data_IF_806460443833
#
_entry.id   IF_806460443833
#
_cell.length_a   1.000
_cell.length_b   1.000
_cell.length_c   1.000
_cell.angle_alpha   90.00
_cell.angle_beta   90.00
_cell.angle_gamma   90.00
#
_symmetry.space_group_name_H-M   'P 1'
#
loop_
_entity.id
_entity.type
_entity.pdbx_description
1 polymer ?
#
# COMPACT_ATOMS: atom_id res chain seq x y z
N UNK A 1 5.74 3.52 23.51
CA UNK A 1 5.95 3.27 22.00
C UNK A 1 4.89 3.08 20.92
N UNK A 2 3.80 3.26 20.45
CA UNK A 2 2.92 3.00 20.29
C UNK A 2 3.03 1.79 19.27
N UNK A 3 2.27 0.60 18.45
CA UNK A 3 2.45 -0.50 17.68
C UNK A 3 3.00 0.05 16.20
N UNK A 4 2.18 1.17 16.15
CA UNK A 4 2.71 1.84 14.63
C UNK A 4 4.28 2.31 14.64
N UNK A 5 4.10 2.87 15.67
CA UNK A 5 5.95 3.76 16.01
C UNK A 5 6.66 2.56 15.79
N UNK A 6 6.31 1.70 16.84
CA UNK A 6 7.25 -0.21 16.85
C UNK A 6 7.49 -0.50 15.27
N UNK A 7 6.55 -0.48 14.68
CA UNK A 7 6.86 -0.89 13.11
C UNK A 7 7.20 -0.55 12.17
N UNK A 8 6.99 1.24 12.11
CA UNK A 8 7.75 2.03 11.45
C UNK A 8 9.07 1.76 11.55
N UNK A 9 9.79 1.73 13.01
CA UNK A 9 11.16 2.06 13.36
C UNK A 9 11.68 0.09 12.84
N UNK A 10 10.82 -0.99 12.57
CA UNK A 10 11.08 -2.01 12.03
C UNK A 10 11.50 -1.89 10.47
N UNK A 11 10.50 -1.14 9.97
CA UNK A 11 10.55 -0.99 8.57
C UNK A 11 11.60 -0.42 8.22
N UNK A 12 11.27 1.07 8.08
CA UNK A 12 12.29 2.68 8.12
C UNK A 12 13.97 1.84 7.20
N UNK A 13 14.57 0.95 8.28
CA UNK A 13 15.88 0.76 7.53
C UNK A 13 15.85 -0.12 6.28
N UNK A 14 14.93 -0.69 5.89
CA UNK A 14 14.67 -1.55 5.07
C UNK A 14 13.94 -0.86 3.55
N UNK A 15 13.15 0.44 4.32
CA UNK A 15 12.89 1.16 3.03
C UNK A 15 13.95 2.25 2.71
N UNK A 16 14.90 2.59 3.64
CA UNK A 16 15.91 3.04 3.06
C UNK A 16 16.97 2.84 2.36
N UNK A 17 17.24 1.29 2.25
CA UNK A 17 18.09 0.28 1.90
C UNK A 17 17.54 0.24 0.71
N UNK A 18 16.31 0.25 0.22
CA UNK A 18 15.12 -0.45 -0.62
C UNK A 18 15.57 1.10 -1.74
N UNK A 19 15.48 2.22 -1.55
CA UNK A 19 15.38 3.47 -2.18
C UNK A 19 16.81 3.72 -2.00
N UNK A 20 17.59 3.51 -1.37
CA UNK A 20 19.03 3.83 -1.32
C UNK A 20 19.99 3.51 -2.96
N UNK A 21 19.05 3.01 -3.95
CA UNK A 21 20.08 2.00 -4.91
C UNK A 21 19.37 3.04 -5.90
N UNK A 22 18.39 3.45 -6.07
CA UNK A 22 18.11 4.53 -6.99
C UNK A 22 17.98 5.81 -7.02
N UNK A 23 17.61 6.43 -5.37
CA UNK A 23 17.82 7.58 -4.96
C UNK A 23 18.38 7.37 -3.83
N UNK A 24 20.23 8.52 -3.83
CA UNK A 24 20.77 7.53 -3.04
C UNK A 24 20.92 8.49 -1.91
N UNK A 25 20.47 9.84 -2.33
CA UNK A 25 19.70 11.29 -1.08
C UNK A 25 19.00 10.81 -0.38
N UNK A 26 18.04 10.29 -0.51
CA UNK A 26 16.08 10.47 -0.72
C UNK A 26 16.74 10.11 1.07
N UNK A 27 15.39 11.18 1.42
CA UNK A 27 15.32 11.25 3.23
C UNK A 27 13.78 10.58 3.53
N UNK A 28 13.83 10.17 4.66
CA UNK A 28 12.65 9.24 5.07
C UNK A 28 12.10 10.06 6.07
N UNK A 29 11.19 10.23 6.11
CA UNK A 29 10.71 10.87 7.30
C UNK A 29 9.37 10.00 7.89
N UNK A 30 9.06 9.62 9.25
CA UNK A 30 8.01 9.44 9.95
C UNK A 30 7.30 10.26 10.82
N UNK A 31 6.00 10.01 11.02
CA UNK A 31 4.95 10.85 11.30
C UNK A 31 3.81 9.74 11.63
N UNK A 32 3.18 10.25 12.86
CA UNK A 32 1.39 9.88 13.28
C UNK A 32 0.50 10.70 12.64
N UNK A 33 -0.59 10.44 12.17
CA UNK A 33 -1.46 11.33 11.95
C UNK A 33 -2.73 11.59 12.65
N UNK A 34 -3.27 12.13 12.84
CA UNK A 34 -4.61 12.73 13.18
C UNK A 34 -5.46 11.43 13.77
N UNK A 35 -5.80 10.43 12.50
CA UNK A 35 -6.11 9.24 13.15
C UNK A 35 -5.56 8.11 13.69
N UNK A 36 -3.85 8.49 13.85
CA UNK A 36 -3.40 7.65 14.83
C UNK A 36 -2.33 6.29 13.70
N UNK A 37 -2.84 6.39 12.17
CA UNK A 37 -1.69 5.77 11.47
C UNK A 37 -0.43 5.91 11.32
N UNK A 38 0.33 5.41 10.73
CA UNK A 38 1.90 5.54 10.65
C UNK A 38 1.95 6.12 9.31
N UNK A 39 2.56 7.47 8.84
CA UNK A 39 2.66 7.77 7.66
C UNK A 39 4.26 7.97 7.29
N UNK A 40 5.66 6.88 6.32
CA UNK A 40 6.20 7.12 6.57
C UNK A 40 6.88 7.92 4.67
N UNK A 41 7.25 8.87 4.54
CA UNK A 41 7.46 9.45 3.05
C UNK A 41 8.94 9.57 2.95
N UNK A 42 8.96 9.39 1.59
CA UNK A 42 10.56 8.97 1.48
C UNK A 42 10.56 10.58 0.19
N UNK A 43 11.63 11.13 0.51
CA UNK A 43 11.70 12.38 -0.32
C UNK A 43 13.33 12.39 -0.93
N UNK A 44 13.40 13.00 -2.38
CA UNK A 44 14.47 12.97 -2.90
C UNK A 44 14.66 14.56 -3.56
N UNK A 45 15.50 15.41 -3.35
CA UNK A 45 15.77 16.50 -3.75
C UNK A 45 14.17 17.35 -3.72
N UNK A 46 13.48 17.31 -2.38
CA UNK A 46 12.50 17.81 -2.96
C UNK A 46 11.34 17.01 -3.01
N UNK A 47 11.19 16.21 -3.72
CA UNK A 47 9.86 15.62 -4.43
C UNK A 47 9.80 14.25 -3.67
N UNK A 48 8.59 13.93 -3.39
CA UNK A 48 8.19 12.77 -3.07
C UNK A 48 7.98 12.06 -4.40
N UNK A 49 9.07 10.98 -3.40
CA UNK A 49 9.01 9.41 -4.55
C UNK A 49 8.76 8.58 -3.88
N UNK A 50 7.95 8.44 -2.47
CA UNK A 50 7.49 7.30 -2.04
C UNK A 50 7.11 7.48 -0.73
N UNK A 51 5.56 6.85 -0.42
CA UNK A 51 4.92 6.97 0.77
C UNK A 51 4.25 5.68 1.19
N UNK A 52 4.34 5.32 2.44
CA UNK A 52 4.03 3.82 2.83
C UNK A 52 3.12 4.62 4.37
N UNK A 53 2.10 3.88 4.30
CA UNK A 53 1.09 3.42 5.53
C UNK A 53 1.43 2.98 6.19
N UNK A 54 0.92 2.59 7.74
CA UNK A 54 0.72 1.81 8.37
C UNK A 54 -0.39 2.25 8.91
N UNK A 55 -1.52 1.47 8.40
CA UNK A 55 -3.38 1.65 8.84
C UNK A 55 -3.21 0.86 10.36
N UNK A 56 -3.95 1.03 11.15
CA UNK A 56 -4.79 0.71 12.39
C UNK A 56 -6.22 -0.03 11.86
N UNK A 57 -6.85 -0.87 12.91
CA UNK A 57 -8.07 -0.76 12.68
C UNK A 57 -9.35 0.34 12.30
N UNK A 58 -9.22 1.41 13.15
CA UNK A 58 -9.59 2.28 12.98
C UNK A 58 -9.46 3.38 11.85
N UNK A 59 -8.29 3.33 11.24
CA UNK A 59 -8.07 3.98 9.90
C UNK A 59 -8.47 3.52 9.09
N UNK A 60 -8.58 2.27 8.61
CA UNK A 60 -8.64 1.60 7.75
C UNK A 60 -10.08 1.39 7.28
N UNK A 61 -10.95 1.44 8.66
CA UNK A 61 -12.38 1.97 8.33
C UNK A 61 -12.94 2.96 7.77
N UNK A 62 -11.82 4.05 7.06
CA UNK A 62 -12.05 5.19 6.59
C UNK A 62 -12.11 5.24 5.58
N UNK A 63 -13.82 5.73 4.94
CA UNK A 63 -13.88 5.97 3.36
C UNK A 63 -13.52 7.04 2.65
N UNK A 64 -12.02 7.59 2.86
CA UNK A 64 -10.77 8.02 2.38
C UNK A 64 -9.91 7.99 2.20
N UNK A 65 -9.78 6.40 2.34
CA UNK A 65 -8.53 5.68 2.43
C UNK A 65 -8.02 5.83 0.73
N UNK A 66 -8.75 4.99 0.34
CA UNK A 66 -9.12 5.27 -1.45
C UNK A 66 -8.72 6.65 -1.82
N UNK A 67 -9.26 7.30 -1.81
CA UNK A 67 -8.22 8.43 -2.34
C UNK A 67 -7.32 8.98 -1.78
N UNK A 68 -6.85 8.70 -1.07
CA UNK A 68 -5.66 9.07 0.01
C UNK A 68 -4.23 8.25 -0.72
N UNK A 69 -4.44 6.95 -1.35
CA UNK A 69 -4.24 6.27 -1.77
C UNK A 69 -4.19 6.46 -3.59
N UNK A 70 -5.06 6.65 -3.97
CA UNK A 70 -5.08 7.42 -5.26
C UNK A 70 -4.27 8.62 -5.57
N UNK A 71 -4.38 9.69 -4.93
CA UNK A 71 -3.39 10.67 -4.72
C UNK A 71 -1.75 10.34 -5.06
N UNK A 72 -1.59 9.30 -4.01
CA UNK A 72 -0.36 8.77 -4.07
C UNK A 72 0.35 7.90 -5.43
N UNK A 73 -0.54 7.50 -5.83
CA UNK A 73 -0.07 6.67 -7.31
C UNK A 73 -0.29 7.53 -8.42
N UNK A 74 -1.47 8.56 -8.79
CA UNK A 74 -1.22 9.71 -9.68
C UNK A 74 -0.32 10.54 -10.04
N UNK A 75 0.72 10.73 -8.56
CA UNK A 75 2.09 11.50 -8.19
C UNK A 75 3.40 10.48 -8.38
N UNK A 76 2.76 9.55 -9.62
CA UNK A 76 3.81 8.42 -9.63
C UNK A 76 4.95 8.16 -8.69
N UNK A 77 4.33 7.93 -7.49
CA UNK A 77 5.02 7.50 -6.15
C UNK A 77 4.95 6.43 -5.87
N UNK A 78 5.72 5.08 -5.20
CA UNK A 78 5.35 4.47 -5.26
C UNK A 78 4.63 4.34 -3.56
N UNK A 79 3.73 3.53 -3.47
CA UNK A 79 2.94 2.90 -2.31
C UNK A 79 3.01 2.14 -1.75
N UNK A 80 3.17 1.80 -0.34
CA UNK A 80 3.04 0.60 0.27
C UNK A 80 1.78 0.86 1.32
N UNK A 81 0.88 -0.22 1.65
CA UNK A 81 -0.02 0.10 2.37
C UNK A 81 0.56 -0.92 3.89
N UNK A 82 0.76 -1.51 5.24
CA UNK A 82 0.72 -2.09 6.22
C UNK A 82 -0.76 -2.12 6.71
N UNK A 83 -1.40 -3.35 6.93
CA UNK A 83 -2.37 -3.37 7.37
C UNK A 83 -2.31 -4.39 8.82
N UNK A 84 -3.24 -3.77 9.67
CA UNK A 84 -3.64 -5.52 10.58
C UNK A 84 -3.73 -6.58 10.17
N UNK A 85 -3.53 -7.92 10.27
CA UNK A 85 -3.75 -9.05 9.72
C UNK A 85 -4.62 -9.79 9.82
N UNK A 86 -6.40 -9.08 10.40
CA UNK A 86 -7.72 -9.49 9.87
C UNK A 86 -8.27 -8.80 8.77
N UNK A 87 -7.36 -7.38 8.25
CA UNK A 87 -7.18 -6.65 6.68
C UNK A 87 -6.63 -7.23 5.76
N UNK A 88 -6.15 -8.38 5.41
CA UNK A 88 -5.40 -8.30 4.76
C UNK A 88 -5.87 -8.58 3.71
N UNK A 89 -6.91 -9.75 3.26
CA UNK A 89 -7.80 -9.74 2.06
C UNK A 89 -8.78 -8.70 1.78
N UNK A 90 -9.34 -7.81 2.50
CA UNK A 90 -9.85 -6.96 2.38
C UNK A 90 -8.96 -5.55 1.88
N UNK A 91 -7.94 -5.42 2.73
CA UNK A 91 -6.99 -4.35 1.97
C UNK A 91 -6.53 -4.96 0.23
N UNK A 92 -6.56 -5.71 0.26
CA UNK A 92 -6.10 -6.58 -1.18
C UNK A 92 -6.87 -6.50 -2.13
N UNK A 93 -8.00 -6.77 -2.35
CA UNK A 93 -9.66 -6.62 -2.40
C UNK A 93 -9.70 -4.99 -2.86
N UNK A 94 -9.72 -4.10 -1.99
CA UNK A 94 -9.84 -3.00 -2.33
C UNK A 94 -9.07 -2.26 -3.15
N UNK A 95 -7.09 -2.22 -2.90
CA UNK A 95 -6.33 -1.67 -4.06
C UNK A 95 -6.51 -2.91 -5.18
N UNK A 96 -6.45 -3.55 -5.56
CA UNK A 96 -7.16 -4.28 -6.75
C UNK A 96 -7.90 -3.32 -7.74
N UNK A 97 -8.94 -2.32 -6.95
CA UNK A 97 -9.61 -1.24 -7.93
C UNK A 97 -8.94 -0.32 -8.44
N UNK A 98 -7.56 -0.16 -8.19
CA UNK A 98 -6.93 0.63 -8.83
C UNK A 98 -5.97 0.01 -9.92
N UNK A 99 -5.96 -1.56 -9.76
CA UNK A 99 -5.17 -2.35 -11.11
C UNK A 99 -6.49 -1.99 -12.14
N UNK A 100 -7.37 -1.62 -12.09
CA UNK A 100 -8.99 -1.63 -13.39
C UNK A 100 -8.25 -0.17 -13.71
N UNK A 101 -7.74 0.80 -13.77
CA UNK A 101 -7.43 1.55 -14.41
C UNK A 101 -5.59 2.62 -14.72
N UNK A 102 -4.08 1.12 -15.04
CA UNK A 102 -3.19 1.76 -14.87
C UNK A 102 -2.54 2.03 -14.27
N UNK A 103 -2.35 1.33 -12.81
CA UNK A 103 -1.53 2.22 -11.22
C UNK A 103 -1.37 0.98 -10.73
N UNK A 104 0.31 0.15 -11.35
CA UNK A 104 0.36 -1.25 -11.03
C UNK A 104 1.42 -0.81 -9.21
N UNK A 105 1.53 0.59 -8.79
CA UNK A 105 2.66 0.71 -8.07
C UNK A 105 2.55 1.00 -6.50
N UNK A 106 1.78 -0.64 -6.41
CA UNK A 106 1.58 -0.50 -4.91
C UNK A 106 2.16 -1.71 -4.53
N UNK A 107 2.17 -1.54 -2.84
CA UNK A 107 2.54 -3.50 -2.36
C UNK A 107 1.50 -3.19 -1.07
N UNK A 108 0.71 -3.79 -0.75
CA UNK A 108 0.36 -4.42 0.41
C UNK A 108 0.96 -5.69 1.62
N UNK A 109 0.71 -5.27 2.77
CA UNK A 109 1.93 -5.65 4.02
C UNK A 109 0.46 -6.05 4.58
N UNK A 110 0.42 -6.80 5.57
CA UNK A 110 -0.42 -7.62 6.42
C UNK A 110 0.77 -7.38 8.02
N UNK A 111 0.68 -7.17 8.97
CA UNK A 111 1.13 -7.25 10.25
C UNK A 111 0.72 -8.04 11.19
N UNK A 112 1.43 -8.68 12.33
CA UNK A 112 0.45 -9.02 13.77
C UNK A 112 1.17 -7.85 14.69
N UNK A 113 0.51 -8.67 15.76
CA UNK A 113 1.25 -8.08 17.00
C UNK A 113 2.29 -8.24 17.16
N UNK A 114 3.29 -9.53 16.84
CA UNK A 114 4.65 -9.29 16.88
C UNK A 114 5.16 -8.63 16.21
N UNK A 115 4.76 -7.62 15.07
CA UNK A 115 5.26 -7.33 14.59
C UNK A 115 5.94 -7.50 13.05
N UNK A 116 5.19 -8.48 12.54
CA UNK A 116 5.81 -9.55 11.62
C UNK A 116 5.10 -9.16 10.59
N UNK A 117 5.59 -9.22 9.53
CA UNK A 117 4.85 -8.44 8.13
C UNK A 117 5.21 -9.43 7.11
N UNK A 118 3.86 -9.52 6.23
CA UNK A 118 3.77 -10.73 5.23
C UNK A 118 3.12 -9.91 4.38
N UNK A 119 3.96 -10.16 2.57
CA UNK A 119 3.65 -9.53 1.48
C UNK A 119 2.10 -10.08 1.52
N UNK A 120 1.06 -9.30 0.98
CA UNK A 120 -0.57 -9.55 1.19
C UNK A 120 -0.71 -9.82 -0.58
N UNK A 121 -0.02 -10.65 -1.11
CA UNK A 121 0.24 -11.34 -2.25
C UNK A 121 -0.52 -10.51 -3.70
N UNK A 122 0.71 -10.12 -4.74
CA UNK A 122 -0.42 -10.14 -6.27
C UNK A 122 -0.99 -10.76 -6.51
N UNK A 123 -1.91 -10.91 -7.65
CA UNK A 123 -2.50 -12.02 -8.04
C UNK A 123 -1.54 -12.95 -8.60
N UNK A 124 -1.26 -13.73 -8.40
CA UNK A 124 -0.87 -15.16 -9.20
C UNK A 124 -1.70 -15.54 -10.25
N UNK A 125 -2.01 -15.33 -11.32
CA UNK A 125 -3.23 -16.00 -12.24
C UNK A 125 -3.04 -17.36 -11.38
N UNK A 126 -4.47 -17.16 -11.20
CA UNK A 126 -4.79 -18.82 -10.46
C UNK A 126 -4.63 -20.14 -11.75
N UNK A 127 -3.55 -21.15 -11.49
CA UNK A 127 -3.38 -22.38 -12.47
C UNK A 127 -4.53 -22.67 -12.83
N UNK A 128 -5.77 -22.92 -12.27
CA UNK A 128 -7.16 -23.63 -12.25
C UNK A 128 -7.98 -22.20 -12.33
N UNK A 129 -8.05 -20.99 -12.71
CA UNK A 129 -8.80 -20.29 -13.24
C UNK A 129 -9.23 -19.98 -14.15
N UNK A 130 -10.44 -20.22 -14.83
CA UNK A 130 -10.79 -20.16 -16.46
C UNK A 130 -10.82 -18.41 -16.57
N UNK A 131 -9.65 -18.20 -17.02
CA UNK A 131 -9.44 -16.85 -17.83
C UNK A 131 -9.72 -17.14 -18.96
N UNK A 132 -10.99 -17.32 -19.54
CA UNK A 132 -11.77 -17.62 -20.55
C UNK A 132 -12.94 -18.36 -20.64
N UNK A 133 -14.18 -17.84 -19.75
CA UNK A 133 -15.42 -17.88 -20.17
C UNK A 133 -16.48 -16.80 -19.48
N UNK A 134 -15.73 -15.92 -19.54
CA UNK A 134 -16.97 -14.76 -19.31
C UNK A 134 -16.40 -13.33 -19.88
N UNK A 135 -16.26 -13.57 -21.58
CA UNK A 135 -16.24 -12.73 -22.46
C UNK A 135 -17.48 -11.82 -22.01
N UNK A 136 -17.81 -11.08 -21.04
CA UNK A 136 -18.99 -9.96 -21.34
C UNK A 136 -19.02 -9.49 -22.86
N UNK A 137 -20.18 -9.62 -23.27
CA UNK A 137 -20.46 -9.11 -24.82
C UNK A 137 -20.37 -7.73 -25.02
N UNK A 138 -19.45 -7.30 -25.00
CA UNK A 138 -19.53 -5.80 -25.72
C UNK A 138 -20.79 -5.42 -26.50
N UNK A 139 -21.85 -5.35 -26.41
CA UNK A 139 -23.37 -5.24 -26.98
C UNK A 139 -24.70 -5.78 -25.93
N UNK A 140 -25.06 -3.95 -25.80
CA UNK A 140 -26.16 -4.53 -25.18
C UNK A 140 -27.01 -2.52 -24.66
N UNK A 141 -26.55 -1.90 -25.47
CA UNK A 141 -27.55 -0.77 -25.80
C UNK A 141 -28.91 -1.29 -25.96
N UNK A 142 -29.66 -1.34 -25.28
CA UNK A 142 -30.85 -1.00 -24.90
C UNK A 142 -31.69 -0.91 -23.42
#
# INVERSE_FOLDING_TARGET
>A
MSTIERLAHKIMPEIRKDFRSIFPEAETKFFVDGEGRGVIKVIENGYLVGMEFIETEVSWASKKRMWEYYVVLVNKCRLVVYVPKAHADSARMRLLEFNNYWLNYYLVYSYDEGLRTELVGRPRPLMTSPLRTAAFPLGGYL
#
